data_IF_311775087933
#
_entry.id   IF_311775087933
#
_cell.length_a   1.000
_cell.length_b   1.000
_cell.length_c   1.000
_cell.angle_alpha   90.00
_cell.angle_beta   90.00
_cell.angle_gamma   90.00
#
_symmetry.space_group_name_H-M   'P 1'
#
loop_
_entity.id
_entity.type
_entity.pdbx_description
1 polymer ?
#
# COMPACT_ATOMS: atom_id res chain seq x y z
N UNK A 1 -56.91 0.76 19.12
CA UNK A 1 -55.99 1.61 18.34
C UNK A 1 -54.48 1.78 19.18
N UNK A 2 -54.03 1.02 18.12
CA UNK A 2 -52.24 2.14 17.78
C UNK A 2 -51.97 0.98 16.69
N UNK A 3 -51.80 1.62 15.69
CA UNK A 3 -51.12 1.25 14.74
C UNK A 3 -49.82 1.40 14.96
N UNK A 4 -48.82 0.61 14.85
CA UNK A 4 -47.60 1.05 14.18
C UNK A 4 -47.21 1.75 12.78
N UNK A 5 -46.65 3.15 13.23
CA UNK A 5 -46.29 3.63 11.90
C UNK A 5 -44.48 3.05 11.71
N UNK A 6 -44.43 2.57 10.97
CA UNK A 6 -42.87 2.46 10.66
C UNK A 6 -42.35 3.77 10.55
N UNK A 7 -41.38 4.41 11.32
CA UNK A 7 -40.66 5.36 10.98
C UNK A 7 -39.80 5.30 10.59
N UNK A 8 -39.74 5.62 8.82
CA UNK A 8 -39.01 5.74 7.60
C UNK A 8 -37.65 6.56 8.23
N UNK A 9 -36.75 5.33 8.23
CA UNK A 9 -35.09 6.34 8.74
C UNK A 9 -34.98 7.63 7.66
N UNK A 10 -34.49 8.57 7.35
CA UNK A 10 -34.36 9.51 6.24
C UNK A 10 -33.66 8.31 5.53
N UNK A 11 -33.70 8.51 3.88
CA UNK A 11 -33.41 7.76 2.89
C UNK A 11 -32.22 7.81 3.04
N UNK A 12 -31.26 7.08 3.06
CA UNK A 12 -29.35 7.49 2.67
C UNK A 12 -29.49 8.08 1.36
N UNK A 13 -28.82 9.22 1.63
CA UNK A 13 -28.85 10.67 0.61
C UNK A 13 -28.52 9.55 -0.79
N UNK A 14 -29.44 9.72 -1.69
CA UNK A 14 -29.58 8.78 -3.03
C UNK A 14 -28.57 9.28 -3.82
N UNK A 15 -27.73 8.68 -4.05
CA UNK A 15 -26.18 8.38 -4.86
C UNK A 15 -26.11 9.92 -5.81
N UNK A 16 -25.20 10.76 -5.11
CA UNK A 16 -25.91 12.10 -6.25
C UNK A 16 -25.07 11.15 -6.85
N UNK A 17 -25.89 11.96 -8.20
CA UNK A 17 -25.22 11.24 -9.90
C UNK A 17 -24.20 12.05 -10.27
N UNK A 18 -22.75 11.26 -10.20
CA UNK A 18 -21.55 11.64 -10.22
C UNK A 18 -21.26 12.13 -12.07
N UNK A 19 -21.97 11.76 -13.02
CA UNK A 19 -21.98 11.63 -14.62
C UNK A 19 -23.56 11.59 -15.06
N UNK A 20 -23.51 12.66 -16.00
CA UNK A 20 -25.01 12.13 -16.81
C UNK A 20 -24.92 11.19 -17.45
N UNK A 21 -23.52 10.83 -17.91
CA UNK A 21 -23.05 9.82 -18.92
C UNK A 21 -23.09 8.40 -18.99
N UNK A 22 -23.93 6.99 -19.01
CA UNK A 22 -24.20 6.16 -17.82
C UNK A 22 -23.25 4.94 -19.00
N UNK A 23 -23.24 5.25 -19.65
CA UNK A 23 -21.43 4.28 -20.66
C UNK A 23 -20.44 4.95 -19.81
N UNK A 24 -20.41 6.07 -19.72
CA UNK A 24 -18.94 6.64 -18.86
C UNK A 24 -18.81 6.20 -17.20
N UNK A 25 -20.18 6.09 -16.60
CA UNK A 25 -20.20 5.26 -15.22
C UNK A 25 -20.05 3.91 -15.29
N UNK A 26 -20.09 3.48 -16.30
CA UNK A 26 -19.93 1.79 -16.39
C UNK A 26 -18.52 1.54 -16.45
N UNK A 27 -18.01 2.52 -17.51
CA UNK A 27 -16.16 2.23 -17.96
C UNK A 27 -15.88 2.60 -16.48
N UNK A 28 -16.05 3.65 -15.68
CA UNK A 28 -15.38 3.44 -14.27
C UNK A 28 -15.43 2.62 -13.31
N UNK A 29 -16.59 1.97 -13.16
CA UNK A 29 -17.08 0.78 -12.56
C UNK A 29 -15.87 -0.34 -12.79
N UNK A 30 -15.91 -0.52 -14.15
CA UNK A 30 -15.12 -1.62 -14.47
C UNK A 30 -13.91 -1.05 -14.26
N UNK A 31 -13.47 -0.15 -14.00
CA UNK A 31 -12.01 0.80 -14.15
C UNK A 31 -12.03 0.18 -12.48
N UNK A 32 -12.65 0.69 -11.45
CA UNK A 32 -12.51 0.24 -10.36
C UNK A 32 -12.41 -1.49 -9.64
N UNK A 33 -13.12 -2.06 -10.92
CA UNK A 33 -12.83 -3.60 -10.16
C UNK A 33 -11.42 -3.89 -10.87
N UNK A 34 -10.92 -3.58 -12.41
CA UNK A 34 -9.53 -4.04 -12.34
C UNK A 34 -8.43 -3.36 -11.68
N UNK A 35 -8.48 -1.98 -11.26
CA UNK A 35 -7.96 -1.51 -10.15
C UNK A 35 -7.80 -2.13 -8.74
N UNK A 36 -8.87 -2.78 -8.19
CA UNK A 36 -8.78 -3.51 -7.19
C UNK A 36 -8.32 -4.91 -7.29
N UNK A 37 -7.86 -4.88 -8.09
CA UNK A 37 -6.90 -6.66 -8.53
C UNK A 37 -5.82 -5.99 -8.33
N UNK A 38 -5.35 -4.87 -7.66
CA UNK A 38 -3.56 -4.56 -7.73
C UNK A 38 -2.38 -5.50 -8.40
N UNK A 39 -2.48 -5.53 -9.57
CA UNK A 39 -1.67 -6.28 -10.66
C UNK A 39 -1.35 -4.76 -11.86
N UNK A 40 -0.10 -5.19 -12.28
CA UNK A 40 0.17 -4.04 -13.45
C UNK A 40 -1.00 -4.83 -14.38
N UNK A 41 -1.21 -5.32 -14.76
CA UNK A 41 -1.91 -5.89 -15.76
C UNK A 41 -3.38 -5.28 -15.82
N UNK A 42 -4.13 -5.29 -14.21
CA UNK A 42 -5.42 -4.44 -13.68
C UNK A 42 -5.01 -3.05 -13.83
N UNK A 43 -3.99 -2.95 -13.66
CA UNK A 43 -3.53 -1.07 -13.83
C UNK A 43 -3.74 -0.63 -14.99
N UNK A 44 -3.45 -1.18 -16.38
CA UNK A 44 -3.13 -0.90 -17.47
C UNK A 44 -4.55 -0.95 -18.04
N UNK A 45 -5.29 -1.62 -17.58
CA UNK A 45 -7.10 -2.37 -17.73
C UNK A 45 -7.75 -1.04 -17.44
N UNK A 46 -6.88 -1.06 -15.89
CA UNK A 46 -8.04 0.47 -15.25
C UNK A 46 -7.93 1.49 -15.90
N UNK A 47 -6.66 2.09 -16.31
CA UNK A 47 -6.29 3.07 -16.70
C UNK A 47 -7.05 3.25 -18.53
N UNK A 48 -7.23 2.57 -19.23
CA UNK A 48 -7.71 2.63 -20.27
C UNK A 48 -8.89 2.70 -20.26
N UNK A 49 -9.60 2.01 -19.11
CA UNK A 49 -11.37 2.42 -18.92
C UNK A 49 -11.58 3.52 -18.00
N UNK A 50 -10.29 4.44 -17.64
CA UNK A 50 -10.70 5.62 -17.15
C UNK A 50 -10.89 6.65 -18.16
N UNK A 51 -9.47 6.77 -19.00
CA UNK A 51 -9.43 7.18 -20.00
C UNK A 51 -10.76 7.12 -21.24
N UNK A 52 -11.14 5.80 -21.33
CA UNK A 52 -12.64 5.94 -21.98
C UNK A 52 -13.79 6.93 -21.57
N UNK A 53 -13.77 6.46 -20.35
CA UNK A 53 -14.74 7.18 -19.35
C UNK A 53 -14.71 8.55 -19.85
N UNK A 54 -13.71 9.47 -18.95
CA UNK A 54 -13.15 10.82 -19.33
C UNK A 54 -13.55 11.26 -20.95
N UNK A 55 -12.97 10.24 -21.82
CA UNK A 55 -13.13 11.21 -23.13
C UNK A 55 -15.19 11.10 -23.44
N UNK A 56 -15.65 10.36 -22.40
CA UNK A 56 -17.11 10.16 -22.88
C UNK A 56 -17.75 11.51 -22.16
N UNK A 57 -17.16 12.05 -21.13
CA UNK A 57 -17.48 12.92 -20.21
C UNK A 57 -16.79 13.49 -19.95
N UNK A 58 -15.61 14.49 -20.16
CA UNK A 58 -14.68 15.65 -19.92
C UNK A 58 -14.73 16.07 -18.36
N UNK A 59 -16.09 16.00 -17.81
CA UNK A 59 -16.42 16.49 -16.77
C UNK A 59 -16.75 15.42 -14.99
N UNK A 60 -16.14 14.44 -15.79
CA UNK A 60 -16.32 12.81 -14.94
C UNK A 60 -14.98 12.72 -13.96
N UNK A 61 -15.77 13.68 -12.62
CA UNK A 61 -14.38 14.11 -11.69
C UNK A 61 -13.82 12.46 -10.84
N UNK A 62 -15.25 11.46 -10.96
CA UNK A 62 -14.45 10.06 -10.37
C UNK A 62 -13.43 9.75 -11.52
N UNK A 63 -13.79 9.55 -12.55
CA UNK A 63 -12.60 9.09 -13.71
C UNK A 63 -11.58 9.42 -13.23
N UNK A 64 -11.31 10.69 -13.63
CA UNK A 64 -9.76 11.46 -13.22
C UNK A 64 -9.17 10.73 -11.80
N UNK A 65 -10.15 10.56 -10.61
CA UNK A 65 -9.59 10.00 -9.29
C UNK A 65 -9.19 8.58 -9.67
N UNK A 66 -9.84 7.94 -10.67
CA UNK A 66 -9.40 6.54 -10.49
C UNK A 66 -7.98 6.72 -11.09
N UNK A 67 -7.64 7.64 -12.33
CA UNK A 67 -6.16 7.58 -12.76
C UNK A 67 -5.21 8.08 -12.04
N UNK A 68 -5.88 8.89 -11.32
CA UNK A 68 -4.37 9.60 -9.69
C UNK A 68 -4.59 8.17 -8.57
N UNK A 69 -5.52 7.74 -8.58
CA UNK A 69 -4.86 6.14 -8.26
C UNK A 69 -4.29 5.12 -8.64
N UNK A 70 -4.26 4.74 -10.15
CA UNK A 70 -3.54 3.85 -10.94
C UNK A 70 -2.30 4.22 -10.79
N UNK A 71 -1.42 5.61 -11.20
CA UNK A 71 -0.75 5.94 -11.01
C UNK A 71 0.33 6.19 -9.99
N UNK A 72 -0.60 6.69 -9.03
CA UNK A 72 0.22 6.05 -7.55
C UNK A 72 0.38 4.74 -7.22
N UNK A 73 -0.50 3.69 -7.16
CA UNK A 73 -0.37 2.57 -7.02
C UNK A 73 0.47 1.69 -7.64
N UNK A 74 1.18 2.42 -9.05
CA UNK A 74 1.48 1.50 -10.68
C UNK A 74 3.16 1.71 -10.14
N UNK A 75 3.76 2.47 -8.90
CA UNK A 75 5.11 2.30 -8.39
C UNK A 75 5.03 1.14 -7.36
N UNK A 76 4.10 0.47 -7.05
CA UNK A 76 4.42 -0.71 -6.53
C UNK A 76 3.77 -2.06 -6.91
N UNK A 77 2.72 -1.90 -7.71
CA UNK A 77 2.59 -3.11 -8.41
C UNK A 77 2.63 -2.93 -9.60
N UNK A 78 2.96 -2.18 -10.55
CA UNK A 78 3.37 -2.19 -11.47
C UNK A 78 5.36 -1.71 -11.98
N UNK A 79 5.55 -1.55 -10.55
CA UNK A 79 7.09 -0.84 -11.27
C UNK A 79 7.25 0.40 -12.17
N UNK A 80 6.29 1.16 -11.85
CA UNK A 80 6.40 2.36 -12.95
C UNK A 80 7.27 3.32 -12.00
N UNK A 81 8.45 3.92 -13.08
CA UNK A 81 8.78 5.03 -12.19
C UNK A 81 8.62 6.02 -11.60
N UNK A 82 8.60 6.70 -10.18
CA UNK A 82 7.41 7.60 -9.58
C UNK A 82 7.96 9.13 -10.52
N UNK A 83 9.15 9.18 -10.78
CA UNK A 83 9.33 10.23 -11.75
C UNK A 83 8.36 10.80 -12.67
N UNK A 84 8.45 9.53 -13.37
CA UNK A 84 7.15 9.34 -15.04
C UNK A 84 5.46 9.73 -14.30
N UNK A 85 5.40 8.90 -13.43
CA UNK A 85 3.83 8.78 -12.93
C UNK A 85 3.24 9.60 -11.83
N UNK A 86 4.11 9.93 -11.52
CA UNK A 86 3.81 11.47 -10.33
C UNK A 86 3.67 12.48 -10.57
N UNK A 87 3.93 13.27 -11.37
CA UNK A 87 3.30 14.47 -11.94
C UNK A 87 1.75 14.11 -12.89
N UNK A 88 1.92 13.09 -13.22
CA UNK A 88 0.64 12.74 -13.95
C UNK A 88 -0.96 11.90 -13.10
N UNK A 89 -0.28 12.06 -12.00
CA UNK A 89 -1.34 11.25 -10.50
C UNK A 89 -1.33 12.75 -10.43
N UNK A 90 -0.60 13.61 -9.81
CA UNK A 90 -0.84 15.38 -9.33
C UNK A 90 -2.06 16.03 -10.34
N UNK A 91 -1.79 15.64 -11.81
CA UNK A 91 -2.77 16.42 -12.54
C UNK A 91 -4.20 15.84 -12.41
N UNK A 92 -4.09 14.57 -12.46
CA UNK A 92 -5.89 13.86 -12.35
C UNK A 92 -6.34 14.31 -11.39
N UNK A 93 -5.78 14.31 -10.10
CA UNK A 93 -6.22 14.24 -8.95
C UNK A 93 -6.60 15.89 -8.32
N UNK A 94 -5.74 16.62 -8.60
CA UNK A 94 -6.61 18.01 -8.82
C UNK A 94 -7.16 18.42 -9.71
N UNK A 95 -7.22 17.42 -10.78
CA UNK A 95 -8.83 17.98 -11.69
C UNK A 95 -10.16 17.51 -11.52
N UNK A 96 -9.60 16.15 -10.75
CA UNK A 96 -11.08 15.74 -9.75
C UNK A 96 -11.69 16.62 -9.00
N UNK A 97 -11.04 17.72 -8.01
CA UNK A 97 -11.15 18.63 -6.91
C UNK A 97 -11.73 19.29 -7.46
N UNK A 98 -11.00 20.24 -8.68
CA UNK A 98 -11.63 21.38 -9.46
C UNK A 98 -12.65 20.95 -10.06
N UNK A 99 -13.07 19.63 -10.61
CA UNK A 99 -14.15 19.28 -11.00
C UNK A 99 -15.67 19.06 -10.09
N UNK A 100 -15.37 18.51 -8.47
CA UNK A 100 -16.45 18.02 -7.72
C UNK A 100 -15.16 18.28 -6.54
N UNK A 101 -15.46 19.40 -5.68
CA UNK A 101 -14.41 18.75 -4.08
C UNK A 101 -15.06 18.48 -3.28
N UNK A 102 -16.03 18.31 -3.42
CA UNK A 102 -17.36 17.46 -2.28
C UNK A 102 -17.23 16.01 -2.54
N UNK A 103 -16.01 15.20 -3.46
CA UNK A 103 -15.66 14.07 -3.52
C UNK A 103 -15.11 13.70 -2.46
N UNK A 104 -15.34 12.50 -1.64
CA UNK A 104 -14.53 11.92 -0.55
C UNK A 104 -13.19 10.92 -1.53
N UNK A 105 -13.48 10.47 -2.72
CA UNK A 105 -12.40 9.92 -3.63
C UNK A 105 -11.54 10.71 -3.94
N UNK A 106 -11.95 11.73 -4.35
CA UNK A 106 -11.05 13.03 -4.80
C UNK A 106 -10.08 13.44 -4.00
N UNK A 107 -10.07 13.84 -2.87
CA UNK A 107 -9.20 14.09 -1.91
C UNK A 107 -8.42 12.73 -0.90
N UNK A 108 -9.39 11.49 -1.55
CA UNK A 108 -8.19 10.10 -0.82
C UNK A 108 -7.33 10.09 -2.37
N UNK A 109 -7.60 10.14 -3.26
CA UNK A 109 -6.74 10.43 -4.43
C UNK A 109 -5.43 11.31 -4.43
N UNK A 110 -5.63 12.56 -3.83
CA UNK A 110 -4.62 13.47 -3.56
C UNK A 110 -3.74 13.00 -2.19
N UNK A 111 -4.50 12.34 -1.15
CA UNK A 111 -3.59 12.15 -0.12
C UNK A 111 -3.12 10.94 -0.53
N UNK A 112 -2.85 10.06 -1.51
CA UNK A 112 -2.43 9.10 -1.64
C UNK A 112 -1.25 9.52 -2.93
N UNK A 113 -1.53 10.32 -3.72
CA UNK A 113 -0.43 11.29 -4.56
C UNK A 113 0.77 11.97 -3.43
N UNK A 114 -0.03 12.66 -2.58
CA UNK A 114 1.15 13.34 -1.50
C UNK A 114 1.79 12.36 -0.85
N UNK A 115 1.26 11.25 -0.37
CA UNK A 115 2.28 10.37 0.20
C UNK A 115 3.59 9.99 -0.89
N UNK A 116 3.03 9.89 -2.37
CA UNK A 116 4.29 9.25 -2.94
C UNK A 116 5.20 10.88 -3.21
N UNK A 117 4.63 11.83 -3.00
CA UNK A 117 5.54 13.02 -3.10
C UNK A 117 6.15 13.47 -1.62
N UNK A 118 5.69 12.84 -0.78
CA UNK A 118 6.49 12.91 0.73
C UNK A 118 5.82 13.97 1.39
N UNK A 119 4.83 14.92 0.88
CA UNK A 119 4.00 15.68 1.77
C UNK A 119 3.47 15.30 2.32
N UNK A 120 3.77 15.03 3.90
CA UNK A 120 2.89 14.09 4.80
C UNK A 120 1.59 14.93 5.39
N UNK A 121 1.73 16.16 5.35
CA UNK A 121 0.58 16.93 5.79
C UNK A 121 -0.39 16.99 5.08
N UNK A 122 -0.30 17.35 3.87
CA UNK A 122 -0.85 17.42 2.87
C UNK A 122 -1.50 15.36 2.59
N UNK A 123 -0.71 14.91 2.76
CA UNK A 123 -1.67 13.68 2.67
C UNK A 123 -2.37 13.44 3.80
N UNK A 124 -2.04 14.02 5.26
CA UNK A 124 -3.03 13.69 6.51
C UNK A 124 -4.55 14.40 5.89
N UNK A 125 -3.77 15.82 5.90
CA UNK A 125 -5.13 16.50 5.44
C UNK A 125 -6.12 16.44 4.19
N UNK A 126 -5.73 16.06 3.59
CA UNK A 126 -6.72 15.64 2.28
C UNK A 126 -7.74 13.74 3.01
N UNK A 127 -6.97 13.12 3.70
CA UNK A 127 -7.49 11.92 4.09
C UNK A 127 -8.89 12.28 5.33
N UNK A 128 -8.84 13.49 6.23
CA UNK A 128 -9.14 13.85 6.85
C UNK A 128 -10.58 14.23 6.47
N UNK A 129 -10.09 15.32 5.18
CA UNK A 129 -11.31 16.23 4.49
C UNK A 129 -12.12 14.82 3.95
N UNK A 130 -11.29 13.70 3.10
CA UNK A 130 -12.37 12.34 2.57
C UNK A 130 -13.06 12.07 3.52
N UNK A 131 -12.75 11.69 5.04
CA UNK A 131 -13.50 10.73 6.40
C UNK A 131 -14.52 11.89 6.58
N UNK A 132 -14.35 13.01 6.54
CA UNK A 132 -15.10 14.43 7.02
C UNK A 132 -16.65 14.25 5.81
N UNK A 133 -16.21 14.01 4.70
CA UNK A 133 -17.18 14.40 3.87
C UNK A 133 -17.88 13.19 3.10
N UNK A 134 -17.43 11.68 4.00
CA UNK A 134 -17.94 10.38 3.84
C UNK A 134 -17.30 9.54 4.91
N UNK A 135 -17.55 9.68 6.31
CA UNK A 135 -17.58 8.96 7.41
C UNK A 135 -17.43 7.38 6.98
N UNK A 136 -18.57 6.56 6.28
CA UNK A 136 -18.49 5.38 5.78
C UNK A 136 -17.91 4.99 4.57
N UNK A 137 -16.09 5.50 3.82
CA UNK A 137 -15.44 5.55 3.09
C UNK A 137 -14.30 4.76 3.69
N UNK A 138 -14.74 3.18 3.56
CA UNK A 138 -13.47 2.54 3.96
C UNK A 138 -12.28 2.22 3.50
N UNK A 139 -12.11 2.91 2.21
CA UNK A 139 -11.18 3.35 1.76
C UNK A 139 -9.99 4.64 1.58
N UNK A 140 -10.69 5.51 2.69
CA UNK A 140 -10.38 6.99 3.13
C UNK A 140 -9.19 6.37 4.57
N UNK A 141 -10.27 5.43 5.24
CA UNK A 141 -9.86 4.99 6.29
C UNK A 141 -8.79 3.69 6.21
N UNK A 142 -8.70 3.03 5.62
CA UNK A 142 -7.46 2.08 5.21
C UNK A 142 -6.28 3.22 4.38
N UNK A 143 -6.30 4.26 3.39
CA UNK A 143 -5.06 5.26 3.63
C UNK A 143 -4.53 5.91 4.54
N UNK A 144 -6.10 6.33 5.28
CA UNK A 144 -5.12 7.18 6.50
C UNK A 144 -4.58 6.92 7.54
N UNK A 145 -4.60 5.24 8.08
CA UNK A 145 -4.36 4.37 9.24
C UNK A 145 -2.36 3.99 8.55
N UNK A 146 -2.67 3.91 7.23
CA UNK A 146 -1.04 3.48 6.31
C UNK A 146 -0.47 4.78 6.78
N UNK A 147 -0.96 5.98 6.36
CA UNK A 147 -0.48 7.35 6.79
C UNK A 147 0.09 7.20 8.34
N UNK A 148 -0.67 7.80 8.94
CA UNK A 148 -0.66 7.02 10.37
C UNK A 148 0.82 6.18 10.72
N UNK A 149 0.18 5.21 10.69
CA UNK A 149 1.31 4.39 10.85
C UNK A 149 2.64 4.62 10.30
N UNK A 150 2.89 5.21 8.96
CA UNK A 150 3.99 5.60 7.95
C UNK A 150 4.67 6.66 9.29
N UNK A 151 4.02 7.78 9.54
CA UNK A 151 4.48 8.98 10.64
C UNK A 151 4.47 8.68 11.50
N UNK A 152 4.49 7.21 12.59
CA UNK A 152 5.02 6.96 13.63
C UNK A 152 3.57 7.09 14.84
N UNK A 153 2.09 7.66 14.31
CA UNK A 153 0.94 7.82 15.15
C UNK A 153 -0.21 6.69 15.34
N UNK A 154 0.88 5.67 15.77
CA UNK A 154 0.42 3.80 15.47
C UNK A 154 -0.71 3.79 16.55
N UNK A 155 -0.77 4.45 17.71
CA UNK A 155 -2.62 4.39 18.35
C UNK A 155 -3.79 4.75 17.20
N UNK A 156 -3.36 6.16 16.87
CA UNK A 156 -4.39 6.76 15.83
C UNK A 156 -4.39 5.51 14.94
N UNK A 157 -3.53 5.23 14.54
CA UNK A 157 -3.54 3.67 13.21
C UNK A 157 -4.34 2.81 13.29
N UNK A 158 -4.34 2.72 14.63
CA UNK A 158 -5.40 1.12 15.19
C UNK A 158 -6.52 1.81 14.79
N UNK A 159 -7.15 2.54 15.45
CA UNK A 159 -7.98 3.29 15.50
C UNK A 159 -9.11 3.35 13.61
N UNK A 160 -8.05 3.75 13.47
CA UNK A 160 -8.86 4.09 11.78
C UNK A 160 -8.43 2.51 11.14
N UNK A 161 -7.86 1.61 11.07
CA UNK A 161 -7.61 0.84 10.74
C UNK A 161 -9.03 -0.56 11.01
N UNK A 162 -9.03 -0.30 12.48
CA UNK A 162 -10.23 -1.18 13.01
C UNK A 162 -11.78 -0.38 12.16
N UNK A 163 -11.64 0.58 12.14
CA UNK A 163 -13.05 1.21 11.02
C UNK A 163 -12.95 0.64 10.11
N UNK A 164 -11.94 0.82 9.20
CA UNK A 164 -11.63 0.56 7.73
C UNK A 164 -12.27 -1.02 7.38
N UNK A 165 -11.71 -2.16 8.60
CA UNK A 165 -12.54 -2.99 8.75
C UNK A 165 -13.51 -3.83 9.05
N UNK A 166 -14.42 -2.26 9.79
CA UNK A 166 -15.68 -2.63 10.27
C UNK A 166 -16.60 -1.85 9.26
N UNK A 167 -15.74 -1.31 8.31
CA UNK A 167 -16.68 -0.75 7.27
C UNK A 167 -16.88 -1.79 5.70
N UNK A 168 -15.62 -2.28 6.13
CA UNK A 168 -15.42 -3.36 4.61
C UNK A 168 -14.42 -4.71 5.12
N UNK A 169 -15.11 -5.37 5.88
CA UNK A 169 -14.43 -6.65 6.16
C UNK A 169 -14.20 -7.77 5.68
N UNK A 170 -15.04 -7.89 4.23
CA UNK A 170 -14.11 -8.79 3.32
C UNK A 170 -13.38 -7.94 2.59
N UNK A 171 -12.62 -6.76 2.38
CA UNK A 171 -11.45 -5.58 1.81
C UNK A 171 -10.10 -6.70 2.22
N UNK A 172 -9.54 -7.79 1.08
CA UNK A 172 -8.31 -8.83 1.00
C UNK A 172 -6.95 -7.23 1.23
N UNK A 173 -7.36 -6.61 0.94
CA UNK A 173 -6.82 -5.36 0.88
C UNK A 173 -6.15 -5.22 2.42
N UNK A 174 -7.31 -4.55 3.15
CA UNK A 174 -7.43 -3.83 3.99
C UNK A 174 -7.13 -4.95 5.35
N UNK A 175 -7.39 -5.91 5.25
CA UNK A 175 -6.89 -7.24 5.81
C UNK A 175 -5.67 -7.55 5.46
N UNK A 176 -4.60 -7.49 4.43
CA UNK A 176 -3.23 -7.35 4.56
C UNK A 176 -2.73 -6.24 5.16
N UNK A 177 -3.08 -4.83 4.78
CA UNK A 177 -2.31 -4.20 5.30
C UNK A 177 -2.39 -4.04 6.88
N UNK A 178 -3.67 -4.47 7.60
CA UNK A 178 -3.73 -4.93 9.24
C UNK A 178 -2.03 -5.43 9.78
N UNK A 179 -1.59 -6.54 8.71
CA UNK A 179 -0.77 -7.38 9.35
C UNK A 179 0.59 -6.51 9.46
N UNK A 180 0.60 -5.33 8.42
CA UNK A 180 1.88 -4.76 8.54
C UNK A 180 1.95 -3.33 9.89
N UNK A 181 0.44 -3.21 10.50
CA UNK A 181 0.05 -2.47 11.65
C UNK A 181 0.79 -3.39 13.02
N UNK A 182 0.24 -4.87 12.99
CA UNK A 182 0.52 -5.74 13.93
C UNK A 182 1.68 -5.51 14.28
N UNK A 183 3.01 -5.76 13.12
CA UNK A 183 4.31 -6.02 12.71
C UNK A 183 5.40 -4.78 13.33
N UNK A 184 4.47 -3.60 13.05
CA UNK A 184 4.80 -2.20 13.02
C UNK A 184 4.49 -1.91 14.96
N UNK A 185 3.71 -2.36 15.21
CA UNK A 185 2.78 -2.97 17.00
C UNK A 185 4.17 -4.09 17.51
N UNK A 186 4.70 -4.52 16.83
CA UNK A 186 5.02 -5.85 17.76
C UNK A 186 4.22 -6.43 18.32
N UNK A 187 3.32 -6.93 17.72
CA UNK A 187 2.20 -7.83 17.69
C UNK A 187 2.07 -8.88 16.82
N UNK A 188 3.55 -9.65 16.95
CA UNK A 188 3.78 -10.79 16.11
C UNK A 188 2.67 -11.70 16.33
N UNK A 189 1.66 -12.58 16.91
CA UNK A 189 1.09 -13.62 17.03
C UNK A 189 0.07 -12.65 16.61
N UNK A 190 -0.50 -11.37 16.46
CA UNK A 190 -1.95 -10.85 16.08
C UNK A 190 -1.80 -11.07 14.38
N UNK A 191 -0.19 -10.42 14.01
CA UNK A 191 0.21 -10.62 12.76
C UNK A 191 -0.13 -12.15 11.99
N UNK A 192 0.49 -13.03 12.60
CA UNK A 192 0.50 -14.69 12.22
C UNK A 192 -0.90 -14.67 11.97
N UNK A 193 -2.11 -14.80 12.83
CA UNK A 193 -3.30 -14.91 13.08
C UNK A 193 -4.21 -14.15 12.19
N UNK A 194 -3.93 -12.99 11.57
CA UNK A 194 -4.51 -12.22 10.47
C UNK A 194 -3.77 -12.34 9.44
N UNK A 195 -3.12 -12.42 9.16
CA UNK A 195 -2.45 -13.16 8.07
C UNK A 195 -2.87 -14.73 7.26
N UNK A 196 -2.53 -15.60 7.99
CA UNK A 196 -3.77 -16.51 8.23
C UNK A 196 -5.35 -16.63 8.14
N UNK A 197 -5.49 -15.96 8.42
CA UNK A 197 -7.29 -15.49 8.26
C UNK A 197 -7.25 -15.01 6.66
N UNK A 198 -6.26 -14.49 6.15
CA UNK A 198 -6.47 -13.83 4.80
C UNK A 198 -6.31 -14.52 4.09
N UNK A 199 -5.61 -15.92 4.18
CA UNK A 199 -5.23 -17.41 3.17
C UNK A 199 -6.20 -18.21 3.68
N UNK A 200 -7.19 -18.32 4.38
CA UNK A 200 -8.25 -18.90 5.08
C UNK A 200 -9.29 -18.31 3.77
N UNK A 201 -9.44 -17.05 3.55
CA UNK A 201 -10.50 -16.40 2.64
C UNK A 201 -10.25 -16.34 1.22
N UNK A 202 -8.60 -17.03 0.71
CA UNK A 202 -8.02 -16.57 -0.31
C UNK A 202 -6.77 -17.53 -0.28
N UNK A 203 -6.59 -18.95 -0.20
CA UNK A 203 -5.68 -19.67 -0.34
C UNK A 203 -4.50 -19.46 -1.44
N UNK A 204 -4.69 -18.72 -2.73
CA UNK A 204 -4.07 -18.36 -3.64
C UNK A 204 -3.55 -17.23 -3.76
N UNK A 205 -3.66 -16.24 -2.16
CA UNK A 205 -2.99 -15.11 -2.07
C UNK A 205 -2.17 -14.97 -1.31
N UNK A 206 -0.60 -14.45 -3.21
CA UNK A 206 0.56 -14.37 -2.47
C UNK A 206 1.16 -13.37 -1.32
N UNK A 207 0.64 -12.53 -1.20
CA UNK A 207 1.02 -11.59 -0.80
C UNK A 207 0.35 -11.68 0.87
N UNK A 208 -0.51 -12.65 1.20
CA UNK A 208 -0.52 -13.15 2.36
C UNK A 208 0.31 -14.13 2.97
N UNK A 209 0.72 -14.76 2.27
CA UNK A 209 1.73 -15.68 2.27
C UNK A 209 3.09 -15.12 2.49
N UNK A 210 3.32 -14.02 1.84
CA UNK A 210 4.42 -12.92 2.09
C UNK A 210 4.39 -12.25 3.90
N UNK A 211 3.25 -11.92 3.52
CA UNK A 211 2.98 -11.16 5.00
C UNK A 211 3.53 -12.18 6.23
N UNK A 212 2.62 -13.44 6.31
CA UNK A 212 2.82 -14.73 6.97
C UNK A 212 4.04 -14.73 7.28
N UNK A 213 5.16 -14.91 6.36
CA UNK A 213 6.56 -15.41 6.22
C UNK A 213 7.24 -14.28 6.82
N UNK A 214 6.91 -12.70 6.73
CA UNK A 214 7.62 -11.69 7.51
C UNK A 214 6.93 -11.79 9.30
N UNK A 215 5.44 -11.92 9.22
CA UNK A 215 5.25 -12.39 10.76
C UNK A 215 5.89 -13.40 11.11
N UNK A 216 6.43 -14.37 10.85
CA UNK A 216 6.93 -16.19 11.46
C UNK A 216 8.55 -15.68 11.89
N UNK A 217 9.33 -15.10 10.79
CA UNK A 217 10.51 -14.26 10.83
C UNK A 217 10.66 -12.92 12.15
N UNK A 218 9.53 -12.56 12.12
CA UNK A 218 9.83 -11.11 13.48
C UNK A 218 9.52 -12.10 14.65
N UNK A 219 8.59 -12.93 14.47
CA UNK A 219 8.58 -13.81 16.13
C UNK A 219 10.02 -15.07 15.76
N UNK A 220 10.71 -15.11 15.28
CA UNK A 220 12.09 -16.22 15.60
C UNK A 220 11.24 -17.19 14.68
N UNK A 221 10.41 -17.32 13.98
CA UNK A 221 10.06 -18.81 13.40
C UNK A 221 10.54 -18.79 12.02
N UNK A 222 11.45 -18.92 11.85
CA UNK A 222 12.64 -18.82 10.98
C UNK A 222 12.21 -20.47 9.95
N UNK A 223 12.16 -20.98 10.02
CA UNK A 223 11.47 -22.42 9.68
C UNK A 223 9.88 -22.14 8.67
N UNK A 224 9.84 -22.26 9.66
CA UNK A 224 8.10 -21.36 8.80
C UNK A 224 8.00 -20.41 8.04
N UNK A 225 8.39 -18.82 7.97
CA UNK A 225 9.25 -18.44 7.31
C UNK A 225 8.98 -18.78 6.05
N UNK A 226 10.20 -19.57 6.15
CA UNK A 226 10.91 -19.85 4.74
C UNK A 226 9.74 -20.89 4.06
N UNK A 227 8.99 -21.90 4.97
CA UNK A 227 7.90 -22.66 4.58
C UNK A 227 6.71 -22.25 3.84
N UNK A 228 6.51 -20.83 4.34
CA UNK A 228 5.28 -20.05 4.08
C UNK A 228 5.66 -19.11 2.52
N UNK A 229 7.03 -19.36 2.33
CA UNK A 229 7.32 -18.66 0.64
C UNK A 229 7.59 -19.85 -0.46
N UNK A 230 7.44 -21.02 0.09
CA UNK A 230 7.36 -22.04 -0.71
C UNK A 230 6.15 -22.36 -2.06
N UNK A 231 5.08 -21.76 -1.41
CA UNK A 231 4.60 -21.84 -2.66
C UNK A 231 4.28 -20.40 -3.46
N UNK A 232 4.92 -19.64 -2.95
CA UNK A 232 4.71 -18.01 -3.76
C UNK A 232 5.61 -17.76 -4.87
N UNK A 233 4.71 -17.60 -6.42
CA UNK A 233 5.77 -17.49 -7.58
C UNK A 233 5.15 -16.21 -8.22
N UNK A 234 4.20 -15.18 -7.84
CA UNK A 234 3.96 -14.17 -8.69
C UNK A 234 4.84 -13.07 -8.00
N UNK A 235 5.01 -13.04 -6.98
CA UNK A 235 5.84 -11.71 -6.24
C UNK A 235 7.44 -12.18 -6.13
N UNK A 236 8.16 -11.59 -6.60
CA UNK A 236 9.45 -11.42 -5.87
C UNK A 236 10.52 -11.19 -4.89
N UNK A 237 10.40 -12.54 -4.55
CA UNK A 237 10.59 -12.79 -3.20
C UNK A 237 12.01 -12.88 -2.50
N UNK A 238 12.94 -12.85 -3.58
CA UNK A 238 14.53 -13.25 -3.66
C UNK A 238 14.95 -12.72 -2.97
N UNK A 239 15.30 -10.80 -2.12
CA UNK A 239 15.64 -10.19 -0.95
C UNK A 239 15.02 -10.93 0.45
N UNK A 240 13.79 -10.71 0.38
CA UNK A 240 13.19 -11.67 1.28
C UNK A 240 13.68 -13.36 1.92
N UNK A 241 13.63 -13.68 0.83
CA UNK A 241 14.38 -15.52 1.26
C UNK A 241 15.50 -15.72 1.42
N UNK A 242 16.75 -14.40 0.84
CA UNK A 242 18.28 -14.47 0.97
C UNK A 242 18.12 -13.59 2.48
N UNK A 243 17.12 -13.20 3.03
CA UNK A 243 16.96 -12.32 4.75
C UNK A 243 16.67 -13.29 5.45
N UNK A 244 15.59 -14.34 5.13
CA UNK A 244 15.33 -15.45 6.26
C UNK A 244 16.00 -16.26 6.23
N UNK A 245 17.29 -16.83 5.11
CA UNK A 245 18.36 -17.94 4.82
C UNK A 245 19.19 -17.31 5.81
N UNK A 246 19.70 -16.13 5.65
CA UNK A 246 20.80 -15.19 7.39
C UNK A 246 20.59 -15.51 8.26
N UNK A 247 18.82 -14.98 8.15
CA UNK A 247 18.53 -14.86 9.22
C UNK A 247 18.70 -16.53 10.27
N UNK A 248 18.01 -17.53 9.55
CA UNK A 248 18.37 -18.85 9.55
C UNK A 248 19.61 -19.66 9.98
N UNK A 249 20.59 -18.87 9.89
CA UNK A 249 21.95 -19.48 9.79
C UNK A 249 22.54 -20.11 8.28
N UNK A 250 21.95 -20.07 7.54
CA UNK A 250 22.64 -20.39 6.12
C UNK A 250 22.94 -19.10 5.50
N UNK A 251 23.92 -18.36 5.86
CA UNK A 251 24.81 -17.41 5.25
C UNK A 251 25.38 -17.83 4.08
N UNK A 252 25.57 -18.69 4.16
CA UNK A 252 26.62 -18.93 2.62
C UNK A 252 25.06 -18.77 1.25
N UNK A 253 23.90 -19.75 1.61
CA UNK A 253 22.94 -19.83 0.58
C UNK A 253 22.71 -18.42 0.76
N UNK A 254 21.87 -17.68 1.80
CA UNK A 254 21.89 -16.24 1.45
C UNK A 254 22.47 -15.41 1.01
N UNK A 255 23.69 -15.42 0.74
CA UNK A 255 24.76 -15.03 -0.28
C UNK A 255 24.69 -14.99 -1.50
N UNK A 256 24.93 -15.99 -1.77
CA UNK A 256 24.68 -16.75 -2.93
C UNK A 256 23.25 -16.38 -4.05
N UNK A 257 22.43 -16.53 -3.20
CA UNK A 257 20.91 -16.43 -3.70
C UNK A 257 20.72 -14.56 -4.02
N UNK A 258 21.36 -13.75 -2.80
CA UNK A 258 21.43 -12.44 -2.96
C UNK A 258 22.49 -11.94 -3.88
N UNK A 259 23.33 -12.51 -4.50
CA UNK A 259 24.81 -12.15 -5.36
C UNK A 259 23.38 -12.39 -6.84
N UNK A 260 22.90 -13.59 -7.12
CA UNK A 260 22.09 -13.90 -8.15
C UNK A 260 20.73 -12.85 -8.38
N UNK A 261 20.69 -12.36 -7.51
CA UNK A 261 19.16 -11.56 -7.64
C UNK A 261 19.47 -10.21 -8.21
N UNK A 262 20.52 -9.94 -7.32
CA UNK A 262 21.68 -8.49 -7.82
C UNK A 262 21.68 -8.21 -9.10
N UNK A 263 22.71 -9.89 -9.44
CA UNK A 263 22.86 -9.75 -10.99
C UNK A 263 21.63 -9.52 -12.06
N UNK A 264 20.79 -10.32 -11.54
CA UNK A 264 19.46 -9.92 -12.77
C UNK A 264 18.65 -9.12 -12.35
N UNK A 265 18.70 -8.24 -11.49
CA UNK A 265 18.40 -6.83 -11.41
C UNK A 265 18.73 -6.04 -12.42
N UNK A 266 19.60 -5.83 -13.40
CA UNK A 266 19.49 -5.32 -14.84
C UNK A 266 18.12 -5.50 -15.83
N UNK A 267 17.81 -6.71 -15.75
CA UNK A 267 16.77 -7.53 -16.34
C UNK A 267 15.39 -7.19 -15.71
N UNK A 268 15.11 -7.79 -14.29
CA UNK A 268 14.14 -7.83 -13.86
C UNK A 268 14.03 -6.96 -12.27
N UNK A 269 13.32 -5.72 -12.40
CA UNK A 269 12.67 -4.93 -11.05
C UNK A 269 12.48 -6.13 -9.80
N UNK A 270 13.35 -5.77 -8.57
CA UNK A 270 13.16 -6.67 -7.24
C UNK A 270 12.89 -5.20 -6.26
N UNK A 271 12.19 -5.63 -5.39
CA UNK A 271 11.63 -4.52 -4.53
C UNK A 271 13.11 -4.52 -3.78
N UNK A 272 13.61 -2.84 -3.47
CA UNK A 272 14.76 -2.53 -2.72
C UNK A 272 15.00 -2.55 -1.03
N UNK A 273 13.50 -2.84 -0.57
CA UNK A 273 13.51 -2.76 0.66
C UNK A 273 14.14 -4.13 1.34
N UNK A 274 13.72 -5.74 0.42
CA UNK A 274 14.12 -7.11 0.37
C UNK A 274 15.40 -7.02 -0.04
N UNK A 275 16.17 -6.51 -0.73
CA UNK A 275 17.40 -6.52 -1.13
C UNK A 275 18.31 -5.54 0.10
N UNK A 276 17.93 -4.50 0.46
CA UNK A 276 18.19 -3.28 2.10
C UNK A 276 18.39 -4.56 3.52
N UNK A 277 17.65 -5.25 3.70
CA UNK A 277 16.78 -6.21 4.66
C UNK A 277 17.81 -7.66 4.87
N UNK A 278 17.98 -8.15 3.23
CA UNK A 278 18.96 -9.33 3.33
C UNK A 278 20.62 -9.09 3.79
N UNK A 279 20.68 -7.72 2.89
CA UNK A 279 22.48 -7.45 3.48
C UNK A 279 22.38 -7.19 4.72
N UNK A 280 21.41 -6.72 5.44
CA UNK A 280 21.23 -6.27 7.00
C UNK A 280 21.91 -7.19 7.56
N UNK A 281 20.61 -8.23 7.77
CA UNK A 281 20.73 -9.69 8.22
C UNK A 281 22.04 -10.41 7.88
N UNK A 282 23.53 -10.23 6.55
CA UNK A 282 24.29 -10.49 6.36
C UNK A 282 25.28 -10.04 7.31
N UNK A 283 25.11 -8.72 8.05
CA UNK A 283 25.59 -7.91 8.80
C UNK A 283 26.69 -7.17 7.57
N UNK A 284 26.05 -6.51 6.52
CA UNK A 284 26.33 -5.83 5.74
C UNK A 284 25.72 -4.78 5.47
N UNK A 285 25.88 -3.05 6.31
CA UNK A 285 25.45 -2.04 6.23
C UNK A 285 25.84 -1.59 5.38
N UNK A 286 26.89 -1.50 4.85
CA UNK A 286 27.21 -0.60 3.39
C UNK A 286 26.39 -0.67 1.97
N UNK A 287 25.98 -2.28 1.86
CA UNK A 287 25.38 -3.07 0.86
C UNK A 287 23.44 -2.21 1.35
N UNK A 288 22.81 -2.57 2.90
CA UNK A 288 22.08 -2.55 3.18
C UNK A 288 21.65 -0.90 2.45
N UNK A 289 22.65 0.07 2.80
CA UNK A 289 22.51 1.62 2.66
C UNK A 289 22.49 1.43 1.45
N UNK A 290 23.30 1.38 0.69
CA UNK A 290 23.27 1.47 -1.15
C UNK A 290 21.48 1.48 -1.56
N UNK A 291 20.96 -0.15 -1.13
CA UNK A 291 19.64 -0.02 -1.55
C UNK A 291 18.38 0.63 -0.95
N UNK A 292 18.72 0.96 0.46
CA UNK A 292 18.24 2.22 1.16
C UNK A 292 18.02 3.47 0.37
N UNK A 293 18.97 3.60 -0.19
CA UNK A 293 19.17 5.30 -0.40
C UNK A 293 18.83 5.26 -2.26
N UNK A 294 18.75 3.85 -2.77
CA UNK A 294 18.12 3.89 -3.99
C UNK A 294 16.88 3.60 -4.14
N UNK A 295 15.80 2.85 -3.01
CA UNK A 295 14.59 3.20 -2.56
C UNK A 295 13.88 4.05 -2.30
N UNK A 296 14.31 5.07 -1.46
CA UNK A 296 13.86 6.67 -1.49
C UNK A 296 14.20 7.30 -2.94
N UNK A 297 15.18 7.25 -2.80
CA UNK A 297 15.43 8.20 -4.69
C UNK A 297 14.28 7.80 -5.29
N UNK A 298 14.16 6.68 -5.60
CA UNK A 298 12.71 5.56 -7.12
C UNK A 298 11.88 5.91 -6.08
N UNK A 299 11.36 6.00 -4.72
CA UNK A 299 10.10 6.28 -3.95
C UNK A 299 9.69 4.21 -3.63
N UNK A 300 10.60 3.23 -3.98
CA UNK A 300 9.99 2.38 -3.97
C UNK A 300 9.38 1.98 -2.23
N UNK A 301 7.89 1.42 -2.01
CA UNK A 301 7.28 1.53 -1.29
C UNK A 301 8.01 0.55 -0.05
N UNK A 302 8.77 -0.38 -0.58
CA UNK A 302 9.18 -1.52 0.70
C UNK A 302 10.55 -1.13 1.56
N UNK A 303 11.09 0.24 1.03
CA UNK A 303 11.72 1.02 1.51
C UNK A 303 10.79 2.36 2.52
N UNK A 304 10.07 3.14 1.31
CA UNK A 304 9.46 4.18 2.32
C UNK A 304 8.80 3.47 2.84
N UNK A 305 7.55 2.71 2.93
CA UNK A 305 6.99 2.48 4.22
C UNK A 305 7.70 1.64 5.04
N UNK A 306 7.65 1.93 6.59
CA UNK A 306 8.03 1.58 7.76
C UNK A 306 9.04 1.55 8.02
N UNK A 307 10.21 2.76 7.39
CA UNK A 307 11.77 2.75 7.74
C UNK A 307 11.64 3.36 8.56
N UNK A 308 11.03 4.52 9.08
CA UNK A 308 10.87 5.18 10.06
C UNK A 308 9.89 4.19 11.72
N UNK A 309 9.34 3.03 11.11
CA UNK A 309 8.58 3.12 12.57
C UNK A 309 9.18 1.30 12.86
N UNK A 310 9.35 0.54 11.50
CA UNK A 310 9.33 -0.78 11.54
C UNK A 310 10.68 -1.45 11.98
N UNK A 311 10.07 -2.46 13.25
CA UNK A 311 11.73 -2.84 14.20
C UNK A 311 12.35 -3.31 13.32
N UNK A 312 12.20 -3.71 11.64
CA UNK A 312 13.11 -4.48 10.72
C UNK A 312 14.28 -3.63 11.09
N UNK A 313 14.48 -2.16 10.84
CA UNK A 313 15.11 -1.03 10.68
C UNK A 313 16.28 -0.90 12.20
N UNK A 314 15.81 -1.50 12.75
CA UNK A 314 16.48 -1.39 14.52
C UNK A 314 18.19 -0.78 14.46
N UNK A 315 18.78 -2.24 13.77
CA UNK A 315 20.00 -2.35 13.96
C UNK A 315 20.73 -1.27 12.96
N UNK A 316 20.14 -0.21 12.67
CA UNK A 316 20.13 0.88 11.92
C UNK A 316 19.79 2.18 12.27
N UNK A 317 19.54 2.31 12.99
CA UNK A 317 18.60 3.43 13.38
C UNK A 317 19.78 4.52 14.43
N UNK A 318 20.64 3.76 14.75
CA UNK A 318 21.70 4.67 15.51
C UNK A 318 23.09 5.25 14.40
N UNK A 319 22.96 4.95 12.89
CA UNK A 319 23.91 5.34 12.03
C UNK A 319 23.38 6.28 11.44
N UNK A 320 24.24 7.88 11.35
CA UNK A 320 24.24 8.95 10.35
C UNK A 320 23.26 8.99 9.29
N UNK A 321 23.57 7.93 8.32
CA UNK A 321 23.03 7.80 7.37
C UNK A 321 21.41 7.45 7.24
N UNK A 322 20.97 7.09 8.57
CA UNK A 322 19.67 6.23 8.52
C UNK A 322 18.84 7.91 8.88
N UNK A 323 19.38 8.56 9.28
CA UNK A 323 18.91 9.84 10.07
C UNK A 323 18.73 10.83 8.35
N UNK A 324 19.62 10.48 7.81
CA UNK A 324 19.62 11.23 6.50
C UNK A 324 18.64 10.88 5.73
N UNK A 325 18.55 9.56 5.37
CA UNK A 325 17.51 9.08 4.66
C UNK A 325 15.95 9.69 5.18
N UNK A 326 15.64 9.43 6.63
CA UNK A 326 14.74 10.19 7.08
C UNK A 326 14.24 11.66 6.81
N UNK A 327 15.39 12.88 6.93
CA UNK A 327 15.08 14.12 6.17
C UNK A 327 15.01 13.96 4.76
N UNK A 328 15.66 13.41 4.14
CA UNK A 328 15.21 13.07 2.63
C UNK A 328 13.77 12.56 2.24
N UNK A 329 13.36 11.84 3.14
CA UNK A 329 11.82 11.26 3.15
C UNK A 329 10.48 12.55 3.87
N UNK A 330 11.09 13.31 4.39
CA UNK A 330 10.74 14.60 5.98
C UNK A 330 10.01 13.78 7.00
N UNK A 331 10.51 13.10 7.45
CA UNK A 331 9.54 12.29 8.62
C UNK A 331 10.76 12.09 9.74
N UNK A 332 11.70 12.91 9.31
CA UNK A 332 12.14 13.43 10.94
C UNK A 332 11.60 14.81 11.46
#
# INVERSE_FOLDING_TARGET
>A
MQALKPRLVPAAALVQQTTSNAEAHDLYLKGRFFWNQRSREGFAKATALFEQAIALDPTYALAHSGLADCYSLSVDYARARAAVVLPKAKAHARKALELDDSLAEAHTSLGMVSELDFDWSSAEHEYKRAIELRPGYATAHHWYFLLLAQIGHLTEAREEAERARQLDPTSGIINAALVGLFLDNRDYDGAIEQALKGLELNPNFDLARVWLAISYRQAGKFSEALAALDPVRAVPIGGLRAQLLADAGDRVAAQQLLAEVERRFSTQPVPRGGLALAHLALGDKDGAFLWLERGVEERDQTVVTGLKVSPQWEPIRSDPRYHTLLKRMKLE
#
